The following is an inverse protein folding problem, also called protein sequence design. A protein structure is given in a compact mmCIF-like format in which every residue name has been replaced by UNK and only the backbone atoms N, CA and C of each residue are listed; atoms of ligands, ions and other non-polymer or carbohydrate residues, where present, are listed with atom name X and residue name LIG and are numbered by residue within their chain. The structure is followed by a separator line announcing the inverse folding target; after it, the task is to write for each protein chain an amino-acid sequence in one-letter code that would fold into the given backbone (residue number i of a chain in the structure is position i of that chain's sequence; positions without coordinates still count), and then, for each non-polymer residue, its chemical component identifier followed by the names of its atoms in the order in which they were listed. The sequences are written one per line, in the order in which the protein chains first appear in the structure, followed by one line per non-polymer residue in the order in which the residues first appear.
data_IF_786633030486
#
_entry.id   IF_786633030486
#
_cell.length_a   1.000
_cell.length_b   1.000
_cell.length_c   1.000
_cell.angle_alpha   90.00
_cell.angle_beta   90.00
_cell.angle_gamma   90.00
#
_symmetry.space_group_name_H-M   'P 1'
#
loop_
_entity.id
_entity.type
_entity.pdbx_description
1 polymer ?
#
# COMPACT_ATOMS: atom_id res chain seq x y z
N UNK A 1 4.28 -7.23 13.36
CA UNK A 1 4.20 -7.55 14.49
C UNK A 1 4.93 -7.69 15.59
N UNK A 2 5.16 -7.15 16.70
CA UNK A 2 6.66 -7.45 18.13
C UNK A 2 6.76 -9.47 18.06
N UNK A 3 5.54 -9.68 18.11
CA UNK A 3 5.48 -11.57 18.11
C UNK A 3 5.67 -12.42 17.29
N UNK A 4 6.13 -11.40 15.85
CA UNK A 4 6.24 -12.23 14.86
C UNK A 4 7.53 -13.12 14.60
N UNK A 5 8.36 -12.59 15.17
CA UNK A 5 9.96 -13.21 15.30
C UNK A 5 10.63 -12.41 16.62
N UNK A 6 10.55 -13.14 17.53
CA UNK A 6 11.36 -12.61 18.93
C UNK A 6 12.39 -12.59 19.01
N UNK A 7 13.31 -11.94 19.12
CA UNK A 7 14.75 -11.02 19.20
C UNK A 7 15.17 -10.82 17.64
N UNK A 8 14.29 -10.02 16.62
CA UNK A 8 14.64 -9.77 15.55
C UNK A 8 13.80 -7.97 15.59
N UNK A 9 14.29 -7.40 14.55
CA UNK A 9 13.65 -5.98 13.79
C UNK A 9 13.25 -6.63 12.39
N UNK A 10 11.91 -6.63 12.24
CA UNK A 10 12.21 -6.78 10.62
C UNK A 10 11.17 -5.54 9.99
N UNK A 11 11.60 -4.91 9.33
CA UNK A 11 11.07 -3.67 8.61
C UNK A 11 10.81 -3.93 6.86
N UNK A 12 9.68 -3.71 6.32
CA UNK A 12 9.41 -3.76 5.74
C UNK A 12 9.25 -2.41 4.78
N UNK A 13 9.69 -2.29 3.28
CA UNK A 13 10.22 -1.02 2.90
C UNK A 13 9.69 -1.19 0.82
N UNK A 14 8.46 0.20 0.95
CA UNK A 14 8.13 0.06 -0.45
C UNK A 14 8.76 0.80 -1.31
N UNK A 15 8.83 0.60 -2.69
CA UNK A 15 9.82 1.45 -3.18
C UNK A 15 8.56 2.08 -4.37
N UNK A 16 7.73 3.19 -4.10
CA UNK A 16 6.65 3.97 -5.49
C UNK A 16 8.47 3.81 -6.77
N UNK A 17 8.81 3.18 -7.54
CA UNK A 17 8.65 3.16 -8.67
C UNK A 17 7.89 3.20 -9.63
N UNK A 18 7.91 4.73 -10.82
CA UNK A 18 7.11 4.90 -11.05
C UNK A 18 7.61 4.93 -12.72
N UNK A 19 8.43 3.48 -13.18
CA UNK A 19 8.54 3.29 -14.78
C UNK A 19 7.41 3.09 -15.61
N UNK A 20 7.59 3.61 -16.74
CA UNK A 20 6.61 3.69 -17.97
C UNK A 20 6.43 2.39 -18.59
N UNK A 21 7.38 1.52 -18.79
CA UNK A 21 7.93 0.58 -19.42
C UNK A 21 7.75 -0.83 -19.04
N UNK A 22 8.36 -0.70 -17.75
CA UNK A 22 8.20 -2.47 -17.11
C UNK A 22 8.47 -2.18 -15.36
N UNK A 23 7.54 -2.62 -14.96
CA UNK A 23 7.26 -2.47 -13.60
C UNK A 23 8.60 -2.81 -12.75
N UNK A 24 9.34 -1.59 -11.74
CA UNK A 24 10.18 -1.74 -10.98
C UNK A 24 10.62 -1.13 -9.52
N UNK A 25 8.63 -1.24 -8.89
CA UNK A 25 8.71 -1.12 -7.42
C UNK A 25 8.93 -2.39 -7.08
N UNK A 26 9.85 -2.30 -5.41
CA UNK A 26 10.44 -3.82 -5.00
C UNK A 26 9.74 -3.79 -3.78
N UNK A 27 9.80 -4.90 -3.07
CA UNK A 27 9.32 -5.03 -1.57
C UNK A 27 10.42 -5.42 -1.09
N UNK A 28 10.97 -4.57 -0.29
CA UNK A 28 11.89 -4.23 -0.05
C UNK A 28 11.87 -5.38 1.75
N UNK A 29 12.95 -5.98 2.78
CA UNK A 29 12.59 -6.13 4.13
C UNK A 29 14.50 -6.18 4.31
N UNK A 30 14.22 -5.46 5.63
CA UNK A 30 15.49 -5.61 6.47
C UNK A 30 15.68 -6.09 7.67
N UNK A 31 16.37 -6.75 7.84
CA UNK A 31 16.23 -7.99 8.88
C UNK A 31 17.40 -7.60 9.84
N UNK A 32 17.08 -7.01 11.11
CA UNK A 32 18.28 -6.98 12.45
C UNK A 32 18.22 -8.22 13.39
N UNK A 33 18.77 -7.73 14.64
CA UNK A 33 19.01 -7.69 16.06
C UNK A 33 17.68 -6.91 17.04
N UNK A 34 16.85 -7.17 17.29
CA UNK A 34 15.96 -6.02 18.26
C UNK A 34 16.24 -5.06 18.44
N UNK A 35 15.83 -4.33 18.13
CA UNK A 35 16.24 -2.28 18.38
C UNK A 35 17.38 -2.54 17.05
N UNK A 36 17.77 -3.20 16.03
CA UNK A 36 19.05 -2.83 15.33
C UNK A 36 18.49 -2.68 13.98
N UNK A 37 18.82 -1.07 13.64
CA UNK A 37 18.68 -0.29 12.40
C UNK A 37 19.79 0.01 11.31
N UNK A 38 20.89 -0.77 11.35
CA UNK A 38 22.40 -0.38 11.58
C UNK A 38 22.82 -1.03 10.95
N UNK A 39 23.24 -2.60 11.36
CA UNK A 39 23.84 -4.01 11.72
C UNK A 39 23.39 -5.02 10.91
N UNK A 40 21.94 -4.98 10.67
CA UNK A 40 21.45 -6.39 9.62
C UNK A 40 21.16 -5.77 8.32
N UNK A 41 20.12 -7.00 7.61
CA UNK A 41 20.59 -6.86 6.06
C UNK A 41 19.56 -6.58 5.81
N UNK A 42 19.60 -5.97 3.76
CA UNK A 42 18.46 -5.74 3.05
C UNK A 42 18.53 -7.34 2.11
N UNK A 43 16.79 -7.33 1.68
CA UNK A 43 16.89 -8.20 1.10
C UNK A 43 15.34 -7.68 0.61
N UNK A 44 15.19 -8.30 -0.98
CA UNK A 44 14.10 -8.07 -1.90
C UNK A 44 13.41 -9.23 -2.34
N UNK A 45 12.12 -9.20 -2.53
CA UNK A 45 11.18 -10.08 -2.38
C UNK A 45 10.97 -10.74 -3.93
N UNK A 46 11.14 -12.14 -4.16
CA UNK A 46 11.12 -12.64 -5.49
C UNK A 46 10.24 -13.84 -5.68
N UNK A 47 9.53 -13.90 -6.47
CA UNK A 47 8.61 -14.71 -6.50
C UNK A 47 9.66 -16.14 -7.41
N UNK A 48 9.28 -17.08 -6.74
CA UNK A 48 9.80 -18.29 -7.41
C UNK A 48 9.20 -19.05 -8.63
N UNK A 49 8.08 -18.77 -8.91
CA UNK A 49 7.25 -19.49 -9.84
C UNK A 49 7.71 -19.14 -11.71
N UNK A 50 8.49 -19.95 -12.49
CA UNK A 50 9.09 -19.82 -13.56
C UNK A 50 8.03 -19.36 -13.95
N UNK A 51 6.78 -19.12 -13.99
CA UNK A 51 5.43 -18.89 -14.95
C UNK A 51 5.13 -17.32 -14.48
N UNK A 52 5.69 -16.75 -13.33
CA UNK A 52 5.55 -15.53 -13.46
C UNK A 52 6.44 -14.42 -13.48
N UNK A 53 5.95 -13.85 -14.57
CA UNK A 53 7.03 -13.12 -15.23
C UNK A 53 7.25 -11.38 -14.79
N UNK A 54 5.93 -11.08 -14.27
CA UNK A 54 5.52 -9.89 -13.70
C UNK A 54 4.48 -10.11 -12.75
N UNK A 55 4.26 -8.86 -12.18
CA UNK A 55 3.43 -8.92 -11.11
C UNK A 55 1.55 -9.76 -11.65
N UNK A 56 1.12 -8.86 -12.84
CA UNK A 56 0.17 -9.50 -13.59
C UNK A 56 -0.52 -10.44 -14.12
N UNK A 57 0.52 -11.69 -14.21
CA UNK A 57 0.67 -13.11 -14.05
C UNK A 57 0.09 -13.44 -12.90
N UNK A 58 0.11 -13.10 -11.52
CA UNK A 58 -0.39 -13.59 -10.47
C UNK A 58 -1.56 -13.60 -10.34
N UNK A 59 -2.45 -14.40 -10.83
CA UNK A 59 -3.83 -14.84 -10.90
C UNK A 59 -4.85 -14.32 -9.27
N UNK A 60 -5.67 -13.32 -9.14
CA UNK A 60 -6.14 -13.13 -8.24
C UNK A 60 -6.51 -14.23 -7.30
N UNK A 61 -6.33 -14.47 -6.05
CA UNK A 61 -6.98 -15.68 -4.85
C UNK A 61 -5.48 -16.75 -5.35
N UNK A 62 -5.03 -16.74 -6.22
CA UNK A 62 -3.66 -17.51 -6.04
C UNK A 62 -2.86 -17.26 -5.37
N UNK A 63 -2.13 -18.64 -4.83
CA UNK A 63 -0.88 -18.19 -3.90
C UNK A 63 0.40 -18.88 -4.73
N UNK A 64 1.78 -17.99 -4.94
CA UNK A 64 2.66 -18.37 -4.93
C UNK A 64 4.08 -18.99 -4.71
N UNK A 65 5.06 -19.46 -4.61
CA UNK A 65 5.69 -19.61 -4.00
C UNK A 65 7.10 -18.21 -3.78
N UNK A 66 7.47 -17.65 -2.80
CA UNK A 66 8.62 -16.76 -2.72
C UNK A 66 9.18 -16.98 -2.08
N UNK A 67 10.85 -16.36 -1.97
CA UNK A 67 11.65 -16.11 -1.06
C UNK A 67 12.26 -14.84 -0.76
N UNK A 68 12.69 -14.33 -0.33
CA UNK A 68 13.45 -12.83 -0.04
C UNK A 68 15.16 -13.21 -0.19
N UNK A 69 15.95 -12.49 -0.84
CA UNK A 69 17.12 -12.71 -1.60
C UNK A 69 17.94 -11.85 -0.97
N UNK A 70 19.02 -11.25 -0.36
CA UNK A 70 20.00 -10.86 0.13
C UNK A 70 20.27 -9.38 -1.35
N UNK A 71 20.50 -8.02 -0.89
CA UNK A 71 20.85 -7.06 -1.20
C UNK A 71 22.36 -6.60 -0.45
N UNK A 72 23.15 -6.35 -1.83
CA UNK A 72 24.29 -5.90 -0.80
C UNK A 72 24.40 -4.35 -1.24
N UNK A 73 24.21 -4.22 -2.68
CA UNK A 73 24.23 -2.41 -2.81
C UNK A 73 23.32 -1.78 -1.63
N UNK A 74 23.74 -0.48 -1.87
CA UNK A 74 22.49 0.78 -1.46
C UNK A 74 22.48 1.72 -2.06
N UNK A 75 23.62 2.16 -2.84
CA UNK A 75 22.86 3.59 -3.99
C UNK A 75 21.74 2.56 -5.10
N UNK A 76 20.88 3.71 -4.85
CA UNK A 76 19.60 3.30 -5.56
C UNK A 76 19.84 2.68 -7.00
N UNK A 77 20.45 3.68 -8.12
CA UNK A 77 20.89 2.90 -9.42
C UNK A 77 21.44 1.19 -9.36
N UNK A 78 22.44 1.53 -8.74
CA UNK A 78 23.10 -0.30 -8.30
C UNK A 78 22.08 -1.20 -7.55
N UNK A 79 21.47 -1.14 -6.91
CA UNK A 79 20.15 -1.59 -6.11
C UNK A 79 19.30 -1.93 -6.81
N UNK A 80 18.53 -1.03 -7.78
CA UNK A 80 17.60 -1.19 -8.61
C UNK A 80 18.28 -2.39 -9.81
N UNK A 81 19.80 -2.04 -10.48
CA UNK A 81 19.98 -3.12 -11.19
C UNK A 81 20.51 -4.50 -10.65
N UNK A 82 20.89 -4.17 -9.64
CA UNK A 82 20.56 -5.77 -8.39
C UNK A 82 19.64 -6.21 -7.95
N UNK A 83 18.44 -5.92 -7.96
CA UNK A 83 17.27 -6.11 -7.75
C UNK A 83 17.11 -6.89 -9.03
N UNK A 84 16.75 -6.43 -10.51
CA UNK A 84 16.61 -6.73 -11.52
C UNK A 84 17.72 -7.88 -11.71
N UNK A 85 18.67 -7.83 -11.45
CA UNK A 85 20.05 -9.68 -11.80
C UNK A 85 19.43 -10.80 -10.88
N UNK A 86 19.09 -9.96 -9.37
CA UNK A 86 18.23 -11.36 -8.28
C UNK A 86 17.36 -11.78 -8.64
N UNK A 87 16.53 -11.12 -9.89
CA UNK A 87 14.94 -11.52 -10.42
C UNK A 87 13.82 -10.86 -9.32
N UNK A 88 14.38 -9.62 -8.52
CA UNK A 88 13.52 -9.56 -7.20
C UNK A 88 12.41 -9.04 -7.83
N UNK A 89 10.98 -9.26 -7.76
CA UNK A 89 9.61 -8.59 -8.49
C UNK A 89 9.55 -7.43 -8.33
N UNK A 90 9.39 -6.72 -9.40
CA UNK A 90 8.73 -6.07 -9.88
C UNK A 90 6.98 -5.24 -9.83
N UNK A 91 6.83 -3.92 -9.21
CA UNK A 91 5.45 -3.76 -8.61
C UNK A 91 5.40 -2.37 -9.51
N UNK A 92 4.22 -2.23 -9.86
CA UNK A 92 3.61 -1.15 -10.18
C UNK A 92 3.34 -0.09 -9.59
N UNK A 93 4.65 0.87 -9.13
CA UNK A 93 4.29 1.25 -7.79
C UNK A 93 3.87 1.10 -6.59
N UNK A 94 4.74 0.18 -5.95
CA UNK A 94 4.38 -0.30 -4.12
C UNK A 94 4.24 0.92 -3.85
N UNK A 95 3.35 1.12 -2.46
CA UNK A 95 2.91 2.11 -2.04
C UNK A 95 2.86 1.74 -0.31
N UNK A 96 1.77 1.79 0.58
CA UNK A 96 2.15 1.49 1.90
C UNK A 96 2.05 -0.13 2.11
N UNK A 97 2.30 -0.71 3.02
CA UNK A 97 2.51 -2.08 3.25
C UNK A 97 1.78 -1.93 4.79
N UNK A 98 0.79 -2.76 5.52
CA UNK A 98 1.01 -3.63 7.14
C UNK A 98 0.80 -4.86 7.21
N UNK A 99 0.75 -5.29 8.43
CA UNK A 99 0.47 -6.56 8.64
C UNK A 99 -0.42 -6.60 9.67
N UNK A 100 -1.17 -7.74 9.65
CA UNK A 100 -2.25 -8.25 10.52
C UNK A 100 -2.28 -8.34 11.87
N UNK A 101 -2.65 -7.76 12.82
CA UNK A 101 -2.99 -7.90 14.29
C UNK A 101 -3.34 -9.07 14.67
N UNK A 102 -3.68 -8.95 15.70
CA UNK A 102 -3.92 -9.79 16.85
C UNK A 102 -3.18 -11.25 17.34
N UNK A 103 -2.81 -11.92 16.07
CA UNK A 103 -1.60 -12.95 16.88
C UNK A 103 -0.38 -13.08 16.50
N UNK A 104 0.34 -13.96 17.07
CA UNK A 104 2.17 -13.97 16.45
C UNK A 104 2.34 -14.74 15.10
N UNK A 105 0.93 -15.47 14.93
CA UNK A 105 0.41 -16.14 13.25
C UNK A 105 0.23 -15.12 12.19
N UNK A 106 -0.91 -14.00 12.83
CA UNK A 106 -1.07 -12.73 11.98
C UNK A 106 0.04 -12.14 11.75
N UNK A 107 0.74 -11.97 12.53
CA UNK A 107 2.04 -10.87 12.83
C UNK A 107 2.47 -10.99 11.37
N UNK A 108 2.42 -12.39 10.46
CA UNK A 108 4.05 -13.15 9.74
C UNK A 108 2.46 -12.64 8.04
N UNK A 109 1.14 -12.34 8.36
CA UNK A 109 0.97 -12.00 7.45
C UNK A 109 0.46 -10.39 6.87
N UNK A 110 1.44 -10.12 6.02
CA UNK A 110 1.87 -8.22 5.34
C UNK A 110 1.44 -8.66 3.95
N UNK A 111 0.48 -7.37 3.66
CA UNK A 111 -0.54 -6.77 3.14
C UNK A 111 0.06 -5.44 2.61
N UNK A 112 0.09 -4.83 1.34
CA UNK A 112 0.75 -4.21 0.98
C UNK A 112 -0.09 -3.59 -0.41
N UNK A 113 -0.49 -2.56 -0.75
CA UNK A 113 -1.02 -1.65 -1.84
C UNK A 113 -0.14 -1.83 -3.32
N UNK A 114 -0.63 -1.54 -4.57
CA UNK A 114 0.21 -1.02 -5.66
C UNK A 114 -0.42 -0.55 -6.26
N UNK A 115 -0.20 1.28 -6.15
CA UNK A 115 -1.29 2.15 -7.10
C UNK A 115 -1.48 2.03 -7.83
N UNK A 116 -0.99 1.41 -9.00
CA UNK A 116 -0.84 0.95 -10.38
C UNK A 116 -0.15 2.29 -11.58
N UNK A 117 -0.32 2.09 -12.84
CA UNK A 117 0.05 3.34 -13.06
C UNK A 117 -0.52 2.86 -14.75
N UNK A 118 -1.08 3.54 -15.19
CA UNK A 118 -1.63 3.48 -16.45
C UNK A 118 -0.61 4.20 -17.75
N UNK A 119 0.03 2.88 -18.26
CA UNK A 119 0.96 3.06 -19.31
C UNK A 119 0.59 2.57 -20.19
N UNK A 120 1.00 2.60 -22.02
CA UNK A 120 0.97 1.48 -23.05
C UNK A 120 1.81 0.29 -22.90
N UNK A 121 3.03 0.91 -22.34
CA UNK A 121 3.62 -0.19 -22.19
C UNK A 121 3.68 -1.05 -21.61
N UNK A 122 2.84 -0.93 -20.22
CA UNK A 122 2.73 -1.91 -18.43
C UNK A 122 2.17 -2.59 -19.10
N UNK A 123 1.25 -2.77 -20.30
CA UNK A 123 -0.02 -3.27 -20.82
C UNK A 123 0.61 -4.99 -20.55
N UNK A 124 -0.27 -5.42 -19.87
CA UNK A 124 0.18 -7.34 -19.35
C UNK A 124 1.93 -7.41 -18.55
N UNK A 125 2.23 -6.59 -18.48
CA UNK A 125 3.16 -6.54 -17.24
C UNK A 125 2.73 -5.57 -16.04
N UNK A 126 2.71 -4.33 -15.95
CA UNK A 126 2.44 -3.62 -14.56
C UNK A 126 0.91 -3.67 -14.21
N UNK A 127 0.15 -3.40 -13.18
CA UNK A 127 -1.19 -3.50 -13.13
C UNK A 127 -1.57 -2.08 -13.08
N UNK A 128 -2.57 -1.35 -13.89
CA UNK A 128 -2.96 -0.23 -14.53
C UNK A 128 -3.98 0.43 -13.20
N UNK A 129 -4.74 -0.23 -12.61
CA UNK A 129 -5.97 0.15 -11.44
C UNK A 129 -5.45 0.26 -10.45
N UNK A 130 -4.74 -0.32 -9.92
CA UNK A 130 -4.17 -1.40 -8.85
C UNK A 130 -4.34 -2.41 -8.02
N UNK A 131 -3.46 -3.11 -7.35
CA UNK A 131 -4.01 -4.09 -7.31
C UNK A 131 -3.42 -4.33 -5.00
N UNK A 132 -4.07 -5.34 -4.59
CA UNK A 132 -3.82 -5.79 -2.91
C UNK A 132 -3.01 -6.61 -3.02
N UNK A 133 -2.08 -6.99 -2.24
CA UNK A 133 -1.10 -8.17 -2.16
C UNK A 133 -1.07 -8.79 -1.13
N UNK A 134 -0.60 -9.73 -0.46
CA UNK A 134 -0.96 -10.55 0.84
C UNK A 134 0.74 -11.08 0.39
N UNK A 135 1.48 -11.39 1.53
CA UNK A 135 2.73 -11.81 1.85
C UNK A 135 2.85 -12.75 2.88
N UNK A 136 2.94 -14.11 3.44
CA UNK A 136 2.84 -14.78 4.12
C UNK A 136 4.18 -15.37 4.38
N UNK A 137 4.95 -15.35 5.43
CA UNK A 137 6.03 -15.33 6.05
C UNK A 137 6.41 -16.45 6.32
N UNK A 138 7.47 -17.36 6.46
CA UNK A 138 8.16 -18.28 7.07
C UNK A 138 8.03 -18.45 8.33
N UNK A 139 7.45 -19.42 9.14
CA UNK A 139 7.13 -19.35 10.57
C UNK A 139 8.47 -19.07 11.52
N UNK A 140 9.44 -19.50 10.59
CA UNK A 140 10.60 -19.73 11.82
C UNK A 140 11.85 -18.79 11.28
N UNK A 141 11.83 -17.81 10.19
CA UNK A 141 12.62 -17.02 9.71
C UNK A 141 12.36 -15.97 9.00
N UNK A 142 12.22 -14.90 9.08
CA UNK A 142 11.73 -13.92 8.23
C UNK A 142 11.72 -13.95 6.89
N UNK A 143 13.23 -14.30 6.15
CA UNK A 143 14.18 -14.51 4.90
C UNK A 143 13.78 -15.83 4.23
N UNK A 144 12.94 -16.46 4.94
CA UNK A 144 12.71 -17.77 4.38
C UNK A 144 11.79 -17.88 3.74
N UNK A 145 11.33 -19.59 2.87
CA UNK A 145 10.30 -19.60 1.52
C UNK A 145 9.08 -19.36 2.47
N UNK A 146 8.22 -18.20 1.87
CA UNK A 146 6.57 -17.73 1.90
C UNK A 146 6.17 -17.85 1.03
N UNK A 147 4.82 -17.58 0.53
CA UNK A 147 3.87 -17.40 -0.57
C UNK A 147 3.69 -15.93 -0.82
N UNK A 148 3.42 -15.15 -1.80
CA UNK A 148 2.83 -14.20 -2.07
C UNK A 148 1.10 -14.86 -2.83
N UNK A 149 0.29 -13.40 -2.68
CA UNK A 149 -1.38 -13.64 -3.69
C UNK A 149 -1.43 -12.52 -3.66
N UNK A 150 -2.25 -12.04 -5.23
CA UNK A 150 -2.79 -10.91 -5.03
C UNK A 150 -4.25 -10.93 -4.40
N UNK A 151 -4.76 -10.36 -3.38
CA UNK A 151 -6.09 -11.13 -3.08
C UNK A 151 -6.68 -9.71 -3.26
N UNK A 152 -6.51 -8.74 -4.34
CA UNK A 152 -7.70 -7.85 -4.86
C UNK A 152 -6.98 -7.52 -6.37
N UNK A 153 -7.96 -7.76 -6.95
CA UNK A 153 -7.11 -7.02 -8.64
C UNK A 153 -8.03 -5.85 -9.10
N UNK A 154 -8.03 -4.77 -9.08
CA UNK A 154 -8.46 -3.64 -10.00
C UNK A 154 -7.93 -3.73 -11.21
N UNK A 155 -7.58 -4.76 -12.04
CA UNK A 155 -7.15 -4.84 -13.31
C UNK A 155 -8.70 -5.59 -13.95
N UNK A 156 -9.11 -6.23 -13.10
CA UNK A 156 -10.38 -7.81 -13.43
C UNK A 156 -11.09 -6.73 -13.00
N UNK A 157 -11.66 -6.22 -14.31
CA UNK A 157 -12.79 -5.45 -14.77
C UNK A 157 -14.84 -6.15 -14.17
N UNK A 158 -14.24 -7.62 -14.22
CA UNK A 158 -15.56 -8.23 -13.45
C UNK A 158 -15.58 -8.89 -12.23
N UNK A 159 -14.45 -8.65 -11.63
CA UNK A 159 -13.62 -9.06 -9.87
C UNK A 159 -14.66 -7.60 -8.96
N UNK A 160 -14.38 -8.09 -8.00
CA UNK A 160 -14.64 -7.37 -6.46
C UNK A 160 -14.11 -6.34 -6.48
N UNK A 161 -12.56 -5.76 -6.87
CA UNK A 161 -12.01 -5.01 -6.52
C UNK A 161 -12.07 -3.68 -7.81
N UNK A 162 -13.22 -4.24 -9.28
CA UNK A 162 -13.17 -3.65 -10.40
C UNK A 162 -13.33 -2.10 -10.36
N UNK A 163 -13.96 -1.58 -8.86
CA UNK A 163 -13.54 -0.45 -8.71
C UNK A 163 -12.29 0.50 -8.40
N UNK A 164 -11.28 0.07 -8.19
CA UNK A 164 -10.23 0.02 -7.56
C UNK A 164 -9.79 1.52 -8.25
N UNK A 165 -9.62 2.48 -7.57
CA UNK A 165 -8.84 3.79 -8.48
C UNK A 165 -7.74 4.02 -8.09
N UNK A 166 -6.61 2.93 -8.23
CA UNK A 166 -5.24 3.78 -7.54
C UNK A 166 -5.53 3.24 -5.73
N UNK A 167 -5.75 2.30 -5.52
CA UNK A 167 -5.22 1.78 -3.77
C UNK A 167 -4.00 2.13 -3.78
N UNK A 168 -3.47 2.56 -2.26
CA UNK A 168 -2.65 3.41 -1.80
C UNK A 168 -2.42 3.06 -0.18
N UNK A 169 -2.86 3.29 0.52
CA UNK A 169 -2.80 3.57 1.84
C UNK A 169 -3.55 2.25 2.30
N UNK A 170 -2.34 1.69 3.49
CA UNK A 170 -3.59 0.42 4.39
C UNK A 170 -3.30 0.29 5.76
N UNK A 171 -4.49 0.10 6.07
CA UNK A 171 -4.47 -0.21 7.74
C UNK A 171 -5.04 -1.85 7.81
N UNK A 172 -4.56 -2.72 8.60
CA UNK A 172 -4.61 -4.18 8.42
C UNK A 172 -4.76 -4.46 9.77
N UNK A 173 -6.30 -4.60 10.60
CA UNK A 173 -6.40 -5.13 11.41
C UNK A 173 -6.44 -6.05 11.79
N UNK A 174 -7.47 -6.93 12.88
CA UNK A 174 -7.30 -8.37 13.46
C UNK A 174 -7.76 -9.42 12.13
N UNK A 175 -9.03 -8.50 11.63
CA UNK A 175 -10.00 -8.98 11.16
C UNK A 175 -10.36 -8.68 9.85
N UNK A 176 -9.85 -7.00 9.51
CA UNK A 176 -9.69 -6.52 8.45
C UNK A 176 -9.05 -6.00 7.70
N UNK A 177 -8.91 -5.57 6.18
CA UNK A 177 -7.75 -4.63 5.85
C UNK A 177 -8.18 -3.31 5.50
N UNK A 178 -8.12 -2.12 5.83
CA UNK A 178 -9.08 -0.59 5.24
C UNK A 178 -8.03 -0.04 4.30
N UNK A 179 -8.40 0.00 2.94
CA UNK A 179 -7.62 0.24 1.98
C UNK A 179 -8.26 1.55 1.34
N UNK A 180 -7.40 2.65 1.22
CA UNK A 180 -7.50 4.00 0.55
C UNK A 180 -6.71 4.12 -0.45
N UNK A 181 -7.59 5.31 -1.22
CA UNK A 181 -6.99 5.36 -2.78
C UNK A 181 -6.59 6.78 -2.78
N UNK A 182 -5.34 6.94 -3.30
CA UNK A 182 -5.08 8.00 -4.23
C UNK A 182 -5.28 7.84 -6.00
N UNK A 183 -6.30 8.68 -6.56
CA UNK A 183 -7.03 8.31 -7.78
C UNK A 183 -5.85 9.13 -8.56
N UNK A 184 -4.89 8.28 -9.70
CA UNK A 184 -4.42 8.87 -10.81
C UNK A 184 -5.07 9.58 -11.48
N UNK A 185 -6.62 9.95 -11.61
CA UNK A 185 -6.89 10.53 -12.89
C UNK A 185 -7.89 10.20 -14.16
N UNK A 186 -7.85 8.56 -14.07
CA UNK A 186 -7.88 7.93 -15.18
C UNK A 186 -9.77 7.06 -14.70
N UNK A 187 -10.54 8.37 -15.41
CA UNK A 187 -11.99 7.98 -15.07
C UNK A 187 -12.25 7.46 -16.60
N UNK A 188 -11.96 6.42 -16.97
CA UNK A 188 -12.06 6.04 -18.06
C UNK A 188 -13.20 4.74 -18.36
N UNK A 189 -13.54 4.57 -16.80
CA UNK A 189 -14.81 3.41 -16.95
C UNK A 189 -15.58 4.09 -15.95
N UNK A 190 -16.74 3.33 -15.94
CA UNK A 190 -18.08 3.64 -14.88
C UNK A 190 -17.79 3.66 -13.45
N UNK A 191 -16.99 2.33 -13.49
CA UNK A 191 -16.48 2.08 -12.00
C UNK A 191 -15.27 2.90 -11.28
N UNK A 192 -14.29 3.56 -12.55
CA UNK A 192 -13.56 4.92 -12.19
C UNK A 192 -14.24 5.96 -11.58
N UNK A 193 -15.63 6.29 -11.75
CA UNK A 193 -16.17 7.22 -11.88
C UNK A 193 -16.22 7.61 -10.54
N UNK A 194 -15.67 7.83 -9.31
CA UNK A 194 -15.96 8.42 -7.96
C UNK A 194 -14.67 9.12 -7.67
N UNK A 195 -15.13 9.84 -6.17
CA UNK A 195 -13.77 10.20 -5.67
C UNK A 195 -13.31 9.13 -4.22
N UNK A 196 -11.73 9.86 -4.33
CA UNK A 196 -11.33 9.05 -3.50
C UNK A 196 -11.92 7.59 -2.25
N UNK A 197 -12.09 6.29 -2.37
CA UNK A 197 -12.94 5.78 -1.54
C UNK A 197 -12.14 5.11 -0.24
N UNK A 198 -12.34 5.03 0.92
CA UNK A 198 -12.00 3.67 1.79
C UNK A 198 -12.93 2.96 1.86
N UNK A 199 -12.32 1.50 1.68
CA UNK A 199 -12.91 0.07 1.33
C UNK A 199 -12.19 -0.75 2.60
N UNK A 200 -13.52 -1.45 3.11
CA UNK A 200 -13.11 -2.53 3.81
C UNK A 200 -13.00 -3.60 3.27
N UNK A 201 -12.03 -4.41 3.43
CA UNK A 201 -11.75 -6.11 2.78
C UNK A 201 -11.86 -6.66 4.35
N UNK A 202 -12.50 -8.05 4.01
CA UNK A 202 -12.82 -8.89 5.41
C UNK A 202 -11.55 -9.68 5.23
N UNK A 203 -11.22 -10.33 5.85
CA UNK A 203 -9.63 -11.08 5.84
C UNK A 203 -10.20 -12.55 5.98
N UNK A 204 -11.14 -12.86 6.57
CA UNK A 204 -11.40 -13.99 7.20
C UNK A 204 -12.57 -14.46 5.75
N UNK A 205 -13.50 -13.57 4.72
CA UNK A 205 -14.74 -13.96 3.98
C UNK A 205 -14.08 -13.48 2.61
N UNK A 206 -12.89 -12.78 2.45
CA UNK A 206 -12.96 -12.45 1.46
C UNK A 206 -13.71 -11.28 0.38
N UNK A 207 -14.72 -10.66 1.60
CA UNK A 207 -16.00 -9.67 0.88
C UNK A 207 -15.30 -8.37 0.84
N UNK A 208 -15.34 -7.45 -0.01
CA UNK A 208 -14.93 -6.05 -0.06
C UNK A 208 -16.27 -5.26 0.12
N UNK A 209 -16.09 -4.14 0.74
CA UNK A 209 -17.22 -3.00 0.58
C UNK A 209 -16.46 -1.52 0.38
N UNK A 210 -17.18 -0.85 0.08
CA UNK A 210 -16.84 0.82 -0.05
C UNK A 210 -17.19 1.11 1.77
N UNK A 211 -16.58 2.09 2.55
CA UNK A 211 -16.88 2.33 3.97
C UNK A 211 -17.44 3.86 3.70
N UNK A 212 -16.36 4.75 2.98
CA UNK A 212 -16.24 6.27 3.09
C UNK A 212 -15.82 6.62 1.70
N UNK A 213 -16.41 7.61 1.23
CA UNK A 213 -16.01 8.35 0.04
C UNK A 213 -15.70 9.78 0.15
N UNK A 214 -15.27 10.40 -0.53
CA UNK A 214 -14.77 11.97 -0.28
C UNK A 214 -15.95 12.87 -0.51
N UNK A 215 -16.65 13.68 -0.27
CA UNK A 215 -17.84 13.99 -0.68
C UNK A 215 -16.83 15.45 -1.52
N UNK A 216 -16.13 15.51 -2.24
CA UNK A 216 -15.08 16.96 -2.83
C UNK A 216 -16.22 18.03 -3.09
N UNK A 217 -17.41 17.55 -4.15
CA UNK A 217 -18.62 18.69 -4.20
C UNK A 217 -18.87 19.57 -3.24
N UNK A 218 -19.40 18.84 -2.19
CA UNK A 218 -20.04 19.51 -1.04
C UNK A 218 -18.27 20.36 -0.25
N UNK A 219 -17.27 19.89 -0.12
CA UNK A 219 -16.25 20.01 0.25
C UNK A 219 -16.17 21.67 -0.55
N UNK A 220 -15.83 21.73 -1.86
CA UNK A 220 -15.90 22.31 -2.59
C UNK A 220 -16.68 23.92 -2.48
N UNK A 221 -17.70 23.51 -2.10
CA UNK A 221 -18.90 24.63 -1.86
C UNK A 221 -18.53 25.42 -0.62
N UNK A 222 -17.97 24.46 0.57
CA UNK A 222 -17.48 25.11 1.65
C UNK A 222 -15.97 25.60 1.66
N UNK A 223 -15.22 25.78 0.76
CA UNK A 223 -14.24 25.97 0.38
C UNK A 223 -13.15 25.46 0.78
N UNK A 224 -12.99 24.18 0.73
CA UNK A 224 -12.05 23.10 1.48
C UNK A 224 -11.42 22.19 0.03
N UNK A 225 -11.15 23.49 -0.70
CA UNK A 225 -10.26 21.94 -1.76
C UNK A 225 -11.26 22.42 -3.29
N UNK A 226 -10.44 21.87 -4.11
CA UNK A 226 -11.08 21.55 -5.63
C UNK A 226 -11.66 20.82 -5.84
N UNK A 227 -12.78 20.53 -6.66
CA UNK A 227 -13.20 18.75 -7.10
C UNK A 227 -12.43 18.95 -8.68
N UNK A 228 -12.07 19.99 -9.33
CA UNK A 228 -11.17 19.63 -10.46
C UNK A 228 -9.74 18.37 -10.28
N UNK A 229 -9.46 18.34 -9.10
CA UNK A 229 -8.01 17.64 -8.92
C UNK A 229 -8.85 16.40 -7.75
N UNK A 230 -8.86 15.30 -8.02
CA UNK A 230 -8.98 13.74 -7.38
C UNK A 230 -7.79 14.22 -6.19
N UNK A 231 -8.45 14.17 -4.74
CA UNK A 231 -7.99 14.16 -3.84
C UNK A 231 -7.69 12.94 -2.94
N UNK A 232 -6.66 12.25 -1.92
CA UNK A 232 -6.88 11.13 -1.58
C UNK A 232 -7.49 10.89 0.27
N UNK A 233 -7.52 10.02 0.28
CA UNK A 233 -7.90 9.40 1.70
C UNK A 233 -6.60 8.65 2.17
N UNK A 234 -6.47 8.94 3.07
CA UNK A 234 -4.70 8.82 3.54
C UNK A 234 -4.67 8.58 5.07
N UNK A 235 -3.22 7.77 5.26
CA UNK A 235 -2.82 7.84 6.84
C UNK A 235 -3.89 7.19 7.49
N UNK A 236 -4.57 6.34 7.86
CA UNK A 236 -5.48 6.10 8.63
C UNK A 236 -4.48 4.76 9.46
N UNK A 237 -4.82 5.54 10.62
CA UNK A 237 -4.58 4.29 11.55
C UNK A 237 -5.20 4.14 12.76
N UNK A 238 -5.44 2.67 13.63
CA UNK A 238 -6.01 2.14 14.39
C UNK A 238 -5.63 2.80 15.50
N UNK A 239 -6.41 3.94 16.23
CA UNK A 239 -6.15 4.19 17.31
C UNK A 239 -6.90 3.58 19.22
N UNK A 240 -7.39 2.58 18.30
CA UNK A 240 -8.12 2.24 19.71
C UNK A 240 -7.82 2.06 21.06
N UNK A 241 -6.52 0.90 20.96
CA UNK A 241 -6.00 1.03 22.10
C UNK A 241 -5.41 1.98 23.05
N UNK A 242 -4.77 3.25 22.22
CA UNK A 242 -4.35 4.07 22.32
C UNK A 242 -5.21 4.91 23.59
N UNK A 243 -5.90 5.17 22.73
CA UNK A 243 -7.11 5.72 23.56
C UNK A 243 -8.03 5.28 24.58
N UNK A 244 -8.29 3.91 24.19
CA UNK A 244 -8.78 3.36 25.21
C UNK A 244 -10.15 3.10 24.74
N UNK A 245 -10.53 3.56 23.55
CA UNK A 245 -11.58 3.01 22.90
C UNK A 245 -11.84 2.46 21.75
N UNK A 246 -12.84 1.55 21.87
CA UNK A 246 -12.56 0.23 20.40
C UNK A 246 -13.40 0.67 18.99
N UNK A 247 -12.63 0.40 17.89
CA UNK A 247 -13.39 0.61 16.85
C UNK A 247 -13.28 2.04 15.90
N UNK A 248 -11.95 2.37 16.75
CA UNK A 248 -11.70 3.99 16.42
C UNK A 248 -10.45 4.12 15.83
N UNK A 249 -10.36 5.17 14.83
CA UNK A 249 -9.39 5.00 14.14
C UNK A 249 -9.37 6.77 13.62
N UNK A 250 -7.79 7.23 13.30
CA UNK A 250 -7.73 8.69 12.45
C UNK A 250 -7.28 7.94 11.51
N UNK A 251 -7.89 9.12 10.13
CA UNK A 251 -7.73 9.15 9.12
C UNK A 251 -7.94 10.59 8.26
N UNK A 252 -7.12 10.93 7.52
CA UNK A 252 -6.60 12.48 6.26
C UNK A 252 -7.03 12.58 5.24
N UNK A 253 -7.42 13.56 4.73
CA UNK A 253 -7.76 13.50 3.74
C UNK A 253 -6.69 14.82 2.78
N UNK A 254 -6.31 14.47 1.82
CA UNK A 254 -5.50 15.69 0.99
C UNK A 254 -6.05 16.11 0.31
N UNK A 255 -6.50 17.70 0.73
CA UNK A 255 -7.58 18.65 -0.33
C UNK A 255 -6.88 19.52 -1.22
N UNK A 256 -6.94 18.14 -2.54
CA UNK A 256 -5.94 19.75 -3.54
C UNK A 256 -6.70 20.50 -4.42
N UNK A 257 -6.20 21.80 -3.99
CA UNK A 257 -6.11 23.12 -4.14
C UNK A 257 -6.49 23.90 -3.00
N UNK A 258 -6.82 23.33 -1.57
CA UNK A 258 -6.70 24.03 -0.33
C UNK A 258 -5.45 24.98 -0.31
N UNK A 259 -5.17 25.76 -0.35
CA UNK A 259 -3.85 26.46 -0.40
C UNK A 259 -3.82 27.62 0.63
N UNK A 260 -3.47 27.55 1.45
CA UNK A 260 -3.32 28.95 2.23
C UNK A 260 -1.46 29.01 3.21
N UNK A 261 -1.37 29.97 3.13
CA UNK A 261 -0.13 30.54 3.48
C UNK A 261 0.27 30.18 5.24
N UNK A 262 -0.31 30.36 5.25
CA UNK A 262 -0.65 29.29 7.26
C UNK A 262 -0.21 28.01 7.15
N UNK A 263 -0.48 27.41 6.33
CA UNK A 263 -0.73 26.14 6.45
C UNK A 263 1.11 25.57 6.17
N UNK A 264 1.77 26.13 5.87
CA UNK A 264 3.21 25.22 6.27
C UNK A 264 3.73 27.12 7.01
N UNK A 265 4.92 26.40 7.82
CA UNK A 265 5.23 26.91 9.05
C UNK A 265 6.91 27.42 8.51
N UNK A 266 7.10 28.51 7.83
CA UNK A 266 8.36 28.86 7.13
C UNK A 266 9.92 28.85 7.82
N UNK A 267 9.69 28.86 9.23
CA UNK A 267 10.88 28.27 9.89
C UNK A 267 11.28 26.89 10.22
N UNK A 268 10.06 26.29 9.80
CA UNK A 268 10.17 24.58 9.81
C UNK A 268 10.62 24.17 8.38
N UNK A 269 9.95 24.72 7.55
CA UNK A 269 10.28 24.66 5.70
C UNK A 269 10.81 25.55 5.48
N UNK A 270 11.60 26.15 5.14
CA UNK A 270 11.88 27.38 4.50
C UNK A 270 11.77 27.88 3.12
N UNK A 271 11.49 26.68 2.21
CA UNK A 271 11.29 26.19 0.75
C UNK A 271 10.37 25.49 0.73
N UNK A 272 8.90 25.65 0.76
CA UNK A 272 7.85 25.42 0.92
C UNK A 272 7.68 24.21 -0.94
N UNK A 273 7.50 23.56 -1.13
CA UNK A 273 7.12 22.77 -2.43
C UNK A 273 5.38 23.12 -2.27
N UNK A 274 4.46 22.82 -1.36
CA UNK A 274 3.05 22.66 -1.42
C UNK A 274 2.84 23.77 -0.23
N UNK A 275 1.41 24.50 -0.01
CA UNK A 275 1.10 24.88 0.71
C UNK A 275 -0.79 24.37 0.92
N UNK A 276 -0.99 23.34 0.39
CA UNK A 276 -2.00 22.71 0.55
C UNK A 276 -2.42 22.36 2.12
N UNK A 277 -4.03 22.48 2.35
CA UNK A 277 -4.06 21.57 3.49
C UNK A 277 -5.04 20.55 3.40
N UNK A 278 -4.65 19.42 4.76
CA UNK A 278 -5.10 18.44 4.98
C UNK A 278 -6.43 18.49 6.07
N UNK A 279 -7.21 17.24 6.22
CA UNK A 279 -8.25 17.62 7.05
C UNK A 279 -7.68 16.38 8.12
N UNK A 280 -8.05 15.96 9.42
CA UNK A 280 -7.47 14.90 10.03
C UNK A 280 -8.63 14.59 10.81
N UNK A 281 -9.80 13.26 10.67
CA UNK A 281 -11.18 13.22 10.94
C UNK A 281 -10.32 11.66 12.08
N UNK A 282 -11.83 12.09 13.36
CA UNK A 282 -11.93 10.57 14.17
C UNK A 282 -13.19 10.18 13.29
N UNK A 283 -12.99 8.74 12.70
CA UNK A 283 -13.99 7.82 12.25
C UNK A 283 -14.11 6.58 13.71
N UNK A 284 -14.95 6.41 14.11
CA UNK A 284 -15.76 5.27 14.90
C UNK A 284 -16.55 4.47 14.15
N UNK A 285 -16.65 3.26 15.19
CA UNK A 285 -17.72 1.62 14.94
C UNK A 285 -17.14 1.25 13.31
N UNK A 286 -15.85 1.49 13.14
CA UNK A 286 -15.70 0.73 11.96
C UNK A 286 -14.76 -0.52 12.54
N UNK A 287 -15.75 -1.84 12.02
CA UNK A 287 -14.93 -3.15 12.49
C UNK A 287 -13.65 -3.77 12.28
N UNK A 288 -13.28 -4.03 13.62
CA UNK A 288 -11.45 -4.87 14.15
C UNK A 288 -11.05 -5.94 13.29
#
# INVERSE_FOLDING_TARGET
GKEAYPGKTVVFIGDDHSDDVIPSGQLGMYVGDAGDLFGGQLYGLKVTDPNIDFEVDMVEGQSYAMEFVQLDETQLDLLDAECHTKGVMGFSRLEDIDWRRGSSTNNREIYFCVTGRKKPDLVGKGSLYGRVYKVTLNANDPTGAGTITCVLDGDKLDGIAKDFHSPDNIVVTENYAYIQEDPNGYYDTADKTHYARLYQYNLNTGALKVVLECDQDLAQTQGYGSSASAWEITGMIDVSDIIGKEDTFLLMTQNHGWEDASFTDPMANATTDSNEGSMLYIVEGLDR
#
